data_IF_204330800051
#
_entry.id   IF_204330800051
#
_cell.length_a   1.000
_cell.length_b   1.000
_cell.length_c   1.000
_cell.angle_alpha   90.00
_cell.angle_beta   90.00
_cell.angle_gamma   90.00
#
_symmetry.space_group_name_H-M   'P 1'
#
loop_
_entity.id
_entity.type
_entity.pdbx_description
1 polymer ?
#
# COMPACT_ATOMS: atom_id res chain seq x y z
N UNK A 1 -9.13 -17.02 10.43
CA UNK A 1 -7.98 -16.57 9.78
C UNK A 1 -8.35 -14.73 10.30
N UNK A 2 -8.75 -13.87 9.75
CA UNK A 2 -9.31 -13.09 9.61
C UNK A 2 -9.41 -12.57 11.24
N UNK A 3 -10.18 -13.23 11.88
CA UNK A 3 -10.59 -13.30 13.42
C UNK A 3 -8.74 -13.23 14.70
N UNK A 4 -8.33 -13.53 14.09
CA UNK A 4 -6.41 -13.71 14.55
C UNK A 4 -5.85 -12.41 14.38
N UNK A 5 -6.46 -11.59 13.35
CA UNK A 5 -5.81 -10.66 13.29
C UNK A 5 -6.80 -9.44 14.22
N UNK A 6 -7.71 -9.39 14.28
CA UNK A 6 -8.35 -8.51 15.51
C UNK A 6 -9.51 -7.86 14.55
N UNK A 7 -9.96 -8.76 13.37
CA UNK A 7 -11.04 -8.65 12.98
C UNK A 7 -12.70 -9.28 13.67
N UNK A 8 -13.79 -8.68 14.05
CA UNK A 8 -14.68 -9.00 14.17
C UNK A 8 -16.06 -9.45 13.08
N UNK A 9 -16.95 -10.04 13.28
CA UNK A 9 -17.70 -10.68 12.69
C UNK A 9 -18.34 -9.25 11.68
N UNK A 10 -18.56 -8.37 12.56
CA UNK A 10 -19.23 -7.22 12.36
C UNK A 10 -18.67 -6.38 11.39
N UNK A 11 -16.72 -6.38 11.36
CA UNK A 11 -16.03 -6.20 10.73
C UNK A 11 -15.90 -6.52 9.40
N UNK A 12 -16.00 -7.81 8.94
CA UNK A 12 -15.89 -9.07 7.97
C UNK A 12 -17.33 -8.58 7.35
N UNK A 13 -18.53 -8.02 7.76
CA UNK A 13 -19.75 -7.67 7.08
C UNK A 13 -19.97 -6.37 6.43
N UNK A 14 -18.80 -5.73 6.65
CA UNK A 14 -18.69 -4.48 5.87
C UNK A 14 -17.43 -4.76 4.75
N UNK A 15 -18.08 -3.79 3.78
CA UNK A 15 -17.19 -3.64 2.70
C UNK A 15 -15.43 -3.55 3.21
N UNK A 16 -14.52 -4.67 2.50
CA UNK A 16 -13.35 -4.44 2.99
C UNK A 16 -12.66 -4.16 2.15
N UNK A 17 -11.79 -2.74 2.74
CA UNK A 17 -10.69 -2.05 1.64
C UNK A 17 -9.39 -1.79 1.97
N UNK A 18 -8.65 -2.56 0.62
CA UNK A 18 -7.23 -2.37 0.53
C UNK A 18 -6.55 -1.05 0.65
N UNK A 19 -5.31 -0.64 1.72
CA UNK A 19 -4.71 0.47 2.18
C UNK A 19 -3.42 -0.29 1.40
N UNK A 20 -2.85 0.24 0.43
CA UNK A 20 -1.98 0.01 -0.31
C UNK A 20 -0.56 1.36 -0.27
N UNK A 21 0.13 1.03 0.57
CA UNK A 21 1.55 1.75 1.04
C UNK A 21 2.27 1.28 0.35
N UNK A 22 3.75 2.58 -0.25
CA UNK A 22 4.86 2.02 -0.90
C UNK A 22 6.14 2.64 0.44
N UNK A 23 5.42 2.53 1.71
CA UNK A 23 6.31 3.27 2.05
C UNK A 23 7.33 2.28 2.81
N UNK A 24 8.67 2.89 3.04
CA UNK A 24 10.11 2.68 3.30
C UNK A 24 11.20 3.67 3.32
N UNK A 25 11.66 3.42 4.19
CA UNK A 25 12.92 4.35 4.85
C UNK A 25 14.54 4.25 4.20
N UNK A 26 13.99 4.30 2.74
CA UNK A 26 15.09 4.58 1.48
C UNK A 26 15.47 5.97 1.08
N UNK A 27 14.13 6.84 1.27
CA UNK A 27 13.87 8.18 0.47
C UNK A 27 12.73 8.91 1.25
N UNK A 28 13.32 10.12 1.37
CA UNK A 28 11.88 11.00 2.00
C UNK A 28 10.82 10.85 1.57
N UNK A 29 10.45 10.79 -0.08
CA UNK A 29 9.24 11.09 -0.40
C UNK A 29 8.01 9.87 0.16
N UNK A 30 8.44 8.67 0.76
CA UNK A 30 7.22 7.70 1.34
C UNK A 30 7.22 7.69 2.69
N UNK A 31 8.32 8.44 3.16
CA UNK A 31 8.26 8.16 4.82
C UNK A 31 7.53 8.30 5.77
N UNK A 32 6.11 9.22 5.40
CA UNK A 32 5.39 9.87 5.98
C UNK A 32 3.59 8.81 5.65
N UNK A 33 3.99 7.98 4.69
CA UNK A 33 2.88 6.86 4.15
C UNK A 33 2.26 6.49 5.45
N UNK A 34 3.17 5.89 6.75
CA UNK A 34 2.38 5.35 7.57
C UNK A 34 1.19 6.46 8.43
N UNK A 35 1.80 7.59 8.44
CA UNK A 35 1.29 8.18 9.00
C UNK A 35 -0.13 8.80 8.16
N UNK A 36 -0.20 9.17 6.73
CA UNK A 36 -1.38 9.13 6.18
C UNK A 36 -1.93 7.31 5.80
N UNK A 37 -1.64 5.95 6.50
CA UNK A 37 -2.69 5.27 6.42
C UNK A 37 -3.35 5.16 7.52
N UNK A 38 -2.53 5.07 8.61
CA UNK A 38 -3.47 6.04 9.74
C UNK A 38 -4.42 6.80 9.55
N UNK A 39 -4.54 7.58 8.76
CA UNK A 39 -5.72 8.66 8.78
C UNK A 39 -7.15 8.27 7.53
N UNK A 40 -6.05 7.19 6.61
CA UNK A 40 -7.35 6.80 5.81
C UNK A 40 -8.27 5.95 5.85
N UNK A 41 -7.09 5.08 6.88
CA UNK A 41 -7.83 3.70 7.74
C UNK A 41 -9.18 4.25 8.82
N UNK A 42 -8.86 5.46 9.64
CA UNK A 42 -9.89 6.31 10.42
C UNK A 42 -11.05 6.60 9.09
N UNK A 43 -10.82 7.29 8.25
CA UNK A 43 -11.48 7.84 7.38
C UNK A 43 -12.60 6.66 6.62
N UNK A 44 -12.15 5.34 6.48
CA UNK A 44 -12.45 4.21 5.61
C UNK A 44 -13.65 3.55 7.06
N UNK A 45 -13.33 3.76 8.22
CA UNK A 45 -13.98 3.14 9.48
C UNK A 45 -15.26 4.14 9.88
N UNK A 46 -15.47 5.53 9.45
CA UNK A 46 -15.63 6.25 9.70
C UNK A 46 -16.83 6.20 8.71
N UNK A 47 -16.81 5.79 7.41
CA UNK A 47 -17.49 5.44 6.41
C UNK A 47 -17.94 4.22 6.23
N UNK A 48 -18.28 3.18 7.26
CA UNK A 48 -18.47 2.30 7.43
C UNK A 48 -17.83 1.11 6.91
N UNK A 49 -16.74 1.01 6.48
CA UNK A 49 -16.05 0.25 5.88
C UNK A 49 -14.92 -0.50 6.72
N UNK A 50 -14.58 -1.74 6.03
CA UNK A 50 -13.28 -2.21 6.90
C UNK A 50 -11.99 -1.78 6.20
N UNK A 51 -10.92 -1.35 7.13
CA UNK A 51 -9.84 -1.33 6.04
C UNK A 51 -8.78 -2.40 6.60
N UNK A 52 -7.85 -3.14 5.49
CA UNK A 52 -6.69 -3.62 5.54
C UNK A 52 -5.77 -3.05 5.07
N UNK A 53 -4.59 -3.00 5.72
CA UNK A 53 -2.96 -2.33 5.19
C UNK A 53 -2.46 -3.39 4.29
N UNK A 54 -1.77 -2.77 3.68
CA UNK A 54 -0.51 -3.79 3.40
C UNK A 54 0.52 -2.63 2.36
N UNK A 55 1.56 -3.30 2.02
CA UNK A 55 2.85 -2.73 1.44
C UNK A 55 3.30 -3.43 0.56
N UNK A 56 3.90 -2.07 -0.73
CA UNK A 56 4.70 -2.61 -1.81
C UNK A 56 5.95 -2.20 -1.63
N UNK A 57 6.93 -2.43 -3.01
CA UNK A 57 7.85 -1.72 -2.75
C UNK A 57 8.56 -0.34 -3.64
N UNK A 58 9.49 0.44 -3.33
CA UNK A 58 9.79 1.86 -3.61
C UNK A 58 10.78 1.63 -3.91
N UNK A 59 11.42 2.36 -5.15
CA UNK A 59 12.93 2.94 -5.96
C UNK A 59 13.02 4.36 -5.54
N UNK A 60 14.45 4.69 -5.08
CA UNK A 60 14.39 6.05 -5.35
C UNK A 60 15.31 6.45 -6.43
N UNK A 61 14.86 7.05 -7.48
CA UNK A 61 15.21 8.10 -8.42
C UNK A 61 16.90 8.65 -7.75
N UNK A 62 16.51 9.31 -6.82
CA UNK A 62 17.71 10.65 -6.49
C UNK A 62 18.88 9.48 -5.49
N UNK A 63 18.40 8.35 -5.18
CA UNK A 63 19.76 7.43 -4.84
C UNK A 63 20.49 6.68 -5.46
N UNK A 64 19.46 5.89 -6.52
CA UNK A 64 20.09 5.13 -7.55
C UNK A 64 20.91 5.72 -8.94
N UNK A 65 20.63 7.06 -9.15
CA UNK A 65 21.29 8.31 -10.62
C UNK A 65 22.58 7.98 -10.56
N UNK A 66 22.62 7.92 -11.70
CA UNK A 66 24.26 7.53 -12.50
C UNK A 66 24.56 6.41 -11.64
N UNK A 67 24.17 5.00 -11.08
CA UNK A 67 24.81 4.03 -11.03
C UNK A 67 24.02 3.09 -11.45
N UNK A 68 24.37 1.50 -11.35
CA UNK A 68 23.99 0.21 -12.19
C UNK A 68 22.54 -0.06 -11.37
N UNK A 69 21.98 0.85 -10.08
CA UNK A 69 20.90 0.88 -9.56
C UNK A 69 19.87 1.46 -10.36
N UNK A 70 20.03 2.16 -11.21
CA UNK A 70 19.22 2.87 -11.99
C UNK A 70 18.19 1.96 -12.85
N UNK A 71 19.14 1.19 -13.19
CA UNK A 71 18.33 -0.21 -14.39
C UNK A 71 17.12 -0.55 -13.03
N UNK A 72 16.96 -0.35 -12.04
CA UNK A 72 15.48 -1.21 -11.28
C UNK A 72 14.69 -0.35 -10.98
N UNK A 73 14.91 1.14 -11.72
CA UNK A 73 14.10 2.16 -11.40
C UNK A 73 12.69 1.87 -12.12
N UNK A 74 12.63 1.97 -13.60
CA UNK A 74 11.49 1.62 -14.27
C UNK A 74 11.01 0.26 -13.99
N UNK A 75 11.70 -0.33 -14.38
CA UNK A 75 10.74 -1.85 -13.82
C UNK A 75 10.19 -1.85 -12.70
N UNK A 76 10.16 -1.13 -11.33
CA UNK A 76 9.50 -0.88 -10.42
C UNK A 76 8.51 -0.31 -10.12
N UNK A 77 7.96 0.36 -11.34
CA UNK A 77 6.68 0.86 -12.07
C UNK A 77 5.56 -1.02 -12.19
N UNK A 78 6.40 -1.42 -12.67
CA UNK A 78 5.53 -2.88 -13.14
C UNK A 78 5.52 -4.23 -11.64
N UNK A 79 6.44 -3.96 -11.17
CA UNK A 79 6.48 -4.80 -10.06
C UNK A 79 5.20 -4.19 -8.91
N UNK A 80 4.77 -2.98 -9.01
CA UNK A 80 4.38 -2.33 -7.58
C UNK A 80 3.37 -2.40 -8.48
N UNK A 81 2.30 -2.56 -9.65
CA UNK A 81 1.15 -2.84 -9.81
C UNK A 81 0.78 -4.33 -10.07
N UNK A 82 1.78 -5.05 -9.99
CA UNK A 82 1.84 -6.59 -9.86
C UNK A 82 1.49 -6.66 -8.55
N UNK A 83 2.28 -6.17 -7.57
CA UNK A 83 1.78 -6.68 -6.29
C UNK A 83 0.65 -6.03 -5.74
N UNK A 84 0.37 -5.17 -5.88
CA UNK A 84 -0.80 -4.60 -5.63
C UNK A 84 -2.10 -5.27 -6.42
N UNK A 85 -2.31 -5.93 -7.45
CA UNK A 85 -3.07 -6.71 -8.76
C UNK A 85 -2.94 -7.85 -7.41
N UNK A 86 -2.13 -8.75 -7.49
CA UNK A 86 -1.94 -10.04 -6.88
C UNK A 86 -2.61 -9.50 -5.35
N UNK A 87 -2.44 -8.73 -4.36
CA UNK A 87 -2.66 -9.08 -3.14
C UNK A 87 -4.26 -8.44 -2.90
N UNK A 88 -5.17 -7.26 -4.06
CA UNK A 88 -5.88 -7.14 -3.92
C UNK A 88 -7.23 -8.66 -4.83
N UNK A 89 -6.79 -9.26 -5.61
CA UNK A 89 -7.46 -9.98 -6.12
C UNK A 89 -7.33 -11.77 -5.01
N UNK A 90 -6.36 -12.12 -4.65
CA UNK A 90 -6.05 -12.65 -3.73
C UNK A 90 -6.52 -13.22 -1.96
N UNK A 91 -7.10 -11.45 -1.63
CA UNK A 91 -7.61 -11.07 -0.93
C UNK A 91 -9.10 -10.76 -1.16
N UNK A 92 -9.78 -10.87 -2.60
CA UNK A 92 -10.84 -10.20 -2.65
C UNK A 92 -11.70 -9.01 -2.17
N UNK A 93 -10.19 -7.72 -2.15
CA UNK A 93 -11.07 -6.20 -1.58
C UNK A 93 -11.88 -6.11 -2.62
N UNK A 94 -13.16 -5.48 -1.85
CA UNK A 94 -14.09 -4.35 -2.66
C UNK A 94 -13.53 -2.99 -2.93
N UNK A 95 -12.60 -2.81 -2.70
CA UNK A 95 -12.12 -1.28 -3.36
C UNK A 95 -10.65 -1.11 -2.37
N UNK A 96 -9.68 -0.48 -3.07
CA UNK A 96 -8.63 0.62 -2.87
C UNK A 96 -8.78 1.49 -2.77
N UNK A 97 -7.43 1.79 -1.65
CA UNK A 97 -6.75 3.05 -1.57
C UNK A 97 -4.96 3.06 -1.74
N UNK A 98 -4.40 3.97 -2.55
CA UNK A 98 -3.25 3.45 -3.05
C UNK A 98 -2.31 4.80 -2.85
N UNK A 99 -1.26 4.77 -1.54
CA UNK A 99 -0.56 6.08 -1.01
C UNK A 99 0.97 5.58 -1.65
N UNK A 100 0.88 6.59 -2.98
CA UNK A 100 1.94 6.74 -3.70
C UNK A 100 3.05 8.35 -3.25
N UNK A 101 4.35 8.15 -3.86
CA UNK A 101 5.19 9.43 -3.49
C UNK A 101 6.34 9.62 -4.20
N UNK A 102 7.25 8.56 -4.69
CA UNK A 102 8.36 8.63 -5.28
C UNK A 102 7.84 8.26 -7.24
N UNK A 103 8.39 8.41 -7.79
CA UNK A 103 8.17 9.22 -9.08
C UNK A 103 7.47 7.42 -9.57
N UNK A 104 7.92 6.30 -9.59
CA UNK A 104 7.71 5.24 -10.55
C UNK A 104 6.24 4.48 -9.21
N UNK A 105 6.17 4.74 -8.12
CA UNK A 105 5.49 4.43 -6.92
C UNK A 105 3.79 4.39 -7.65
#
# INVERSE_FOLDING_TARGET
>A
MLKAIGFTDEDLAKPVIGVATAWIETMPCNINQRNLASQVKGGIRSSGGTPMEFNTIAVADGVSMGTEGMRASLISREVIADSIELVTRGHLFDGIVCLVGCDKT
#
